data_IF_576599088046
#
_entry.id   IF_576599088046
#
_cell.length_a   1.000
_cell.length_b   1.000
_cell.length_c   1.000
_cell.angle_alpha   90.00
_cell.angle_beta   90.00
_cell.angle_gamma   90.00
#
_symmetry.space_group_name_H-M   'P 1'
#
loop_
_entity.id
_entity.type
_entity.pdbx_description
1 polymer ?
#
# COMPACT_ATOMS: atom_id res chain seq x y z
N UNK A 1 -10.51 -2.37 0.27
CA UNK A 1 -8.94 -2.59 -0.20
C UNK A 1 -8.34 -1.98 1.32
N UNK A 2 -7.32 -2.60 1.23
CA UNK A 2 -5.69 -1.34 2.62
C UNK A 2 -4.70 -1.77 1.75
N UNK A 3 -3.67 -0.67 2.44
CA UNK A 3 -2.43 -1.12 2.31
C UNK A 3 -1.52 -1.20 3.09
N UNK A 4 -0.02 -1.68 2.45
CA UNK A 4 1.00 -2.03 3.19
C UNK A 4 0.40 -2.64 4.66
N UNK A 5 0.93 -2.45 5.77
CA UNK A 5 1.03 -2.61 7.32
C UNK A 5 -0.14 -1.63 8.01
N UNK A 6 -1.58 -1.83 8.29
CA UNK A 6 -2.32 -1.13 8.33
C UNK A 6 -2.90 -2.06 9.81
N UNK A 7 -3.61 -0.59 10.55
CA UNK A 7 -4.19 -1.23 11.70
C UNK A 7 -5.57 -1.03 11.64
N UNK A 8 -6.10 -2.02 12.42
CA UNK A 8 -7.68 -1.83 12.57
C UNK A 8 -8.10 -1.54 14.04
N UNK A 9 -7.13 -2.38 14.78
CA UNK A 9 -7.88 -2.64 16.40
C UNK A 9 -7.35 -1.72 16.69
N UNK A 10 -8.12 -0.78 17.30
CA UNK A 10 -9.13 0.99 17.93
C UNK A 10 -8.94 1.72 17.23
N UNK A 11 -9.04 1.33 15.74
CA UNK A 11 -9.53 2.64 14.55
C UNK A 11 -10.37 1.72 13.95
N UNK A 12 -11.55 1.13 14.15
CA UNK A 12 -12.65 1.01 13.44
C UNK A 12 -13.56 1.93 13.19
N UNK A 13 -13.82 2.89 13.80
CA UNK A 13 -14.46 4.43 13.42
C UNK A 13 -13.98 4.86 12.39
N UNK A 14 -12.96 4.80 12.50
CA UNK A 14 -11.89 5.92 11.02
C UNK A 14 -12.01 5.05 10.01
N UNK A 15 -11.54 3.66 10.22
CA UNK A 15 -10.96 2.90 8.86
C UNK A 15 -12.00 2.03 8.60
N UNK A 16 -13.47 1.69 9.49
CA UNK A 16 -14.00 0.15 9.37
C UNK A 16 -13.42 -0.85 9.74
N UNK A 17 -14.12 -2.03 9.96
CA UNK A 17 -13.16 -3.32 10.49
C UNK A 17 -13.40 -4.18 9.80
N UNK A 18 -14.13 -4.39 8.68
CA UNK A 18 -13.73 -5.21 7.72
C UNK A 18 -12.54 -4.93 6.36
N UNK A 19 -12.07 -6.12 6.54
CA UNK A 19 -10.73 -6.49 5.16
C UNK A 19 -10.94 -7.22 4.77
N UNK A 20 -11.16 -7.08 3.30
CA UNK A 20 -11.00 -8.54 2.67
C UNK A 20 -9.79 -8.46 1.50
N UNK A 21 -9.79 -7.52 0.85
CA UNK A 21 -7.96 -7.14 -0.05
C UNK A 21 -7.41 -6.48 1.22
N UNK A 22 -6.21 -6.74 0.21
CA UNK A 22 -4.61 -5.77 0.83
C UNK A 22 -3.68 -6.03 -0.31
N UNK A 23 -3.49 -4.67 -0.35
CA UNK A 23 -2.35 -4.48 -1.41
C UNK A 23 -1.18 -4.49 -0.33
N UNK A 24 -0.01 -4.75 -0.80
CA UNK A 24 1.40 -5.11 -0.15
C UNK A 24 2.38 -4.95 -1.52
N UNK A 25 3.45 -3.94 -1.06
CA UNK A 25 4.98 -3.74 -2.16
C UNK A 25 6.05 -5.00 -1.32
N UNK A 26 6.85 -4.39 -1.88
CA UNK A 26 8.10 -5.21 -1.74
C UNK A 26 8.65 -5.34 -0.11
N UNK A 27 8.55 -4.33 0.09
CA UNK A 27 9.01 -4.26 1.72
C UNK A 27 7.90 -4.81 2.87
N UNK A 28 6.93 -5.12 2.48
CA UNK A 28 6.50 -6.26 3.48
C UNK A 28 6.93 -7.53 3.53
N UNK A 29 7.29 -8.07 2.39
CA UNK A 29 8.31 -9.47 1.87
C UNK A 29 9.26 -9.44 2.69
N UNK A 30 9.69 -8.45 2.38
CA UNK A 30 11.39 -8.47 2.81
C UNK A 30 11.74 -8.76 4.17
N UNK A 31 10.72 -7.79 5.09
CA UNK A 31 10.68 -8.08 6.30
C UNK A 31 10.56 -9.20 7.19
N UNK A 32 10.08 -10.13 5.85
CA UNK A 32 10.19 -11.58 6.61
C UNK A 32 11.12 -12.38 6.17
N UNK A 33 11.86 -11.94 4.65
CA UNK A 33 13.07 -12.87 5.00
C UNK A 33 14.40 -12.40 5.02
N UNK A 34 14.97 -10.84 5.23
CA UNK A 34 15.31 -10.08 5.09
C UNK A 34 16.07 -9.41 6.96
N UNK A 35 16.53 -10.24 7.97
CA UNK A 35 17.08 -9.30 8.92
C UNK A 35 17.67 -8.12 9.03
N UNK A 36 18.95 -8.21 7.90
CA UNK A 36 18.93 -6.84 8.08
C UNK A 36 18.01 -5.39 7.50
N UNK A 37 17.70 -6.04 6.48
CA UNK A 37 16.73 -4.44 6.30
C UNK A 37 15.62 -4.53 7.54
N UNK A 38 14.99 -5.54 7.89
CA UNK A 38 14.66 -5.04 9.35
C UNK A 38 15.11 -4.42 10.22
N UNK A 39 16.18 -4.72 10.57
CA UNK A 39 16.99 -3.98 11.93
C UNK A 39 17.46 -2.73 11.82
N UNK A 40 17.93 -2.73 10.25
CA UNK A 40 18.79 -1.40 10.14
C UNK A 40 17.91 -0.31 9.43
N UNK A 41 17.09 -0.61 8.70
CA UNK A 41 15.97 -0.01 8.03
C UNK A 41 14.50 0.37 8.08
N UNK A 42 14.24 -1.12 8.29
CA UNK A 42 12.23 -0.69 8.10
C UNK A 42 11.97 -0.03 9.66
N UNK A 43 12.60 -1.20 10.62
CA UNK A 43 11.99 -0.68 11.83
C UNK A 43 12.44 0.67 12.36
N UNK A 44 13.18 0.93 12.31
CA UNK A 44 13.58 2.64 12.81
C UNK A 44 12.83 3.53 11.55
N UNK A 45 12.53 3.39 10.57
CA UNK A 45 11.69 4.17 10.23
C UNK A 45 10.14 3.81 10.58
N UNK A 46 9.84 2.32 10.92
CA UNK A 46 8.43 2.50 11.37
C UNK A 46 8.60 1.47 12.52
N UNK A 47 8.66 1.95 13.72
CA UNK A 47 9.11 1.56 15.45
C UNK A 47 7.63 0.95 16.02
N UNK A 48 6.53 1.11 15.45
CA UNK A 48 5.36 0.20 15.47
C UNK A 48 4.38 -0.31 14.71
N UNK A 49 5.70 -0.99 13.64
CA UNK A 49 5.22 -1.87 12.74
C UNK A 49 5.77 -3.48 12.93
N UNK A 50 4.68 -4.32 12.79
CA UNK A 50 4.88 -5.89 12.83
C UNK A 50 5.96 -6.37 12.23
N UNK A 51 7.08 -7.13 12.34
CA UNK A 51 7.86 -7.33 10.99
C UNK A 51 7.07 -8.24 10.51
N UNK A 52 6.27 -9.50 10.63
CA UNK A 52 5.71 -10.36 10.25
C UNK A 52 4.09 -10.48 9.98
N UNK A 53 3.71 -9.36 9.77
CA UNK A 53 2.70 -8.87 9.78
C UNK A 53 1.55 -9.37 8.79
N UNK A 54 2.28 -9.61 7.74
CA UNK A 54 1.52 -10.02 6.46
C UNK A 54 0.93 -11.78 6.54
N UNK A 55 1.68 -12.48 7.62
CA UNK A 55 1.88 -13.59 7.35
C UNK A 55 0.94 -14.10 8.56
N UNK A 56 0.25 -13.01 9.49
CA UNK A 56 -0.80 -13.45 10.33
C UNK A 56 -1.86 -12.94 8.87
N UNK A 57 -2.20 -12.68 7.93
CA UNK A 57 -3.50 -12.57 7.30
C UNK A 57 -3.48 -13.90 6.88
N UNK A 58 -5.13 -14.48 7.18
CA UNK A 58 -5.91 -15.62 6.72
C UNK A 58 -7.35 -15.26 5.46
N UNK A 59 -7.29 -16.05 4.56
CA UNK A 59 -8.48 -15.81 3.92
C UNK A 59 -9.04 -14.37 3.21
N UNK A 60 -7.64 -13.59 3.11
CA UNK A 60 -7.58 -12.65 2.33
C UNK A 60 -7.51 -12.87 1.16
N UNK A 61 -7.98 -11.91 0.14
CA UNK A 61 -7.07 -11.49 -1.15
C UNK A 61 -6.07 -10.79 -1.24
N UNK A 62 -4.69 -11.22 -1.29
CA UNK A 62 -3.66 -10.68 -1.44
C UNK A 62 -3.07 -9.92 -2.47
N UNK A 63 -2.83 -8.77 -3.23
CA UNK A 63 -2.63 -7.83 -3.99
C UNK A 63 -0.69 -7.87 -3.91
N UNK A 64 0.01 -8.37 -4.76
CA UNK A 64 1.95 -8.35 -4.40
C UNK A 64 1.90 -7.14 -5.24
N UNK A 65 2.35 -6.03 -4.96
CA UNK A 65 3.47 -5.22 -5.88
C UNK A 65 4.59 -5.57 -5.76
N UNK A 66 5.43 -6.55 -6.70
CA UNK A 66 6.54 -6.25 -6.61
C UNK A 66 7.28 -5.91 -7.83
N UNK A 67 8.58 -5.73 -7.45
CA UNK A 67 9.51 -5.45 -8.09
C UNK A 67 10.24 -6.63 -8.70
N UNK A 68 10.23 -6.57 -10.35
CA UNK A 68 10.97 -7.94 -10.60
C UNK A 68 12.12 -8.55 -10.34
N UNK A 69 12.82 -7.75 -10.34
CA UNK A 69 14.28 -7.87 -9.63
C UNK A 69 14.23 -8.86 -8.15
N UNK A 70 13.28 -8.42 -7.14
CA UNK A 70 12.96 -8.57 -6.12
C UNK A 70 12.34 -10.25 -5.88
N UNK A 71 11.27 -10.80 -6.77
CA UNK A 71 10.91 -11.80 -6.57
C UNK A 71 11.54 -13.00 -6.45
N UNK A 72 12.42 -13.41 -6.73
CA UNK A 72 13.47 -14.27 -5.68
C UNK A 72 14.19 -14.32 -4.38
N UNK A 73 13.98 -13.75 -4.53
CA UNK A 73 14.36 -12.72 -2.75
C UNK A 73 13.01 -13.33 -1.87
N UNK A 74 11.96 -12.13 -2.25
CA UNK A 74 10.92 -12.46 -1.32
C UNK A 74 10.22 -13.65 -2.17
N UNK A 75 10.51 -15.10 -2.64
CA UNK A 75 9.85 -16.44 -2.90
C UNK A 75 9.74 -17.07 -1.63
N UNK A 76 10.30 -16.91 -0.65
CA UNK A 76 10.06 -18.04 0.74
C UNK A 76 8.87 -17.40 1.48
N UNK A 77 8.41 -15.98 1.52
CA UNK A 77 7.51 -15.01 2.16
C UNK A 77 6.70 -15.44 1.11
N UNK A 78 6.18 -15.19 -0.16
CA UNK A 78 5.26 -15.41 -1.17
C UNK A 78 4.74 -17.00 -0.69
N UNK A 79 5.57 -17.96 -0.66
CA UNK A 79 5.10 -19.23 -0.72
C UNK A 79 4.10 -19.37 0.84
N UNK A 80 4.34 -18.95 2.19
CA UNK A 80 4.32 -18.78 3.17
C UNK A 80 2.70 -17.93 3.01
N UNK A 81 2.67 -16.54 2.69
CA UNK A 81 1.40 -15.86 1.99
C UNK A 81 0.09 -16.61 1.09
N UNK A 82 0.95 -17.34 0.37
CA UNK A 82 -0.07 -18.12 -0.45
C UNK A 82 -0.97 -19.48 0.06
N UNK A 83 -0.34 -19.83 1.33
CA UNK A 83 -0.80 -21.38 2.03
C UNK A 83 -1.85 -20.37 2.58
N UNK A 84 -2.03 -19.22 2.55
CA UNK A 84 -3.28 -19.08 3.82
C UNK A 84 -4.21 -18.01 3.49
N UNK A 85 -3.85 -17.41 2.09
CA UNK A 85 -4.48 -16.39 1.10
C UNK A 85 -4.52 -17.07 -0.16
N UNK A 86 -5.74 -16.09 -0.81
CA UNK A 86 -5.76 -15.83 -2.50
C UNK A 86 -4.70 -15.00 -2.85
N UNK A 87 -3.90 -15.08 -3.84
CA UNK A 87 -2.71 -14.10 -3.62
C UNK A 87 -2.31 -13.67 -5.55
N UNK A 88 -2.59 -13.10 -5.90
CA UNK A 88 -2.62 -12.10 -6.99
C UNK A 88 -1.02 -10.93 -7.33
N UNK A 89 -0.47 -10.93 -8.18
CA UNK A 89 0.85 -10.37 -8.54
C UNK A 89 0.54 -9.31 -9.18
N UNK A 90 0.74 -8.42 -9.20
CA UNK A 90 0.26 -6.82 -10.17
C UNK A 90 1.99 -6.56 -10.89
N UNK A 91 1.78 -7.24 -11.93
CA UNK A 91 3.26 -7.38 -12.63
C UNK A 91 3.74 -5.88 -13.38
N UNK A 92 4.93 -5.67 -13.73
CA UNK A 92 5.81 -4.56 -13.82
C UNK A 92 4.70 -3.68 -14.93
N UNK A 93 3.94 -4.00 -16.01
CA UNK A 93 3.71 -3.35 -16.96
C UNK A 93 2.84 -2.35 -16.30
N UNK A 94 1.96 -2.80 -15.28
CA UNK A 94 0.89 -1.94 -14.75
C UNK A 94 1.72 -0.79 -14.10
N UNK A 95 2.61 -1.69 -12.86
CA UNK A 95 3.71 -0.13 -12.54
C UNK A 95 4.47 0.62 -13.33
N UNK A 96 4.80 0.29 -14.41
CA UNK A 96 5.36 1.12 -15.76
C UNK A 96 4.53 2.19 -15.98
N UNK A 97 3.50 1.60 -16.61
CA UNK A 97 2.35 3.10 -16.75
C UNK A 97 1.78 3.58 -15.91
N UNK A 98 1.99 3.67 -14.62
CA UNK A 98 1.26 4.46 -13.17
C UNK A 98 3.27 5.11 -13.41
N UNK A 99 4.29 4.56 -13.35
CA UNK A 99 5.51 5.34 -13.32
C UNK A 99 5.73 6.37 -14.49
N UNK A 100 4.75 6.11 -15.29
CA UNK A 100 5.53 7.23 -16.53
C UNK A 100 4.56 8.46 -16.43
N UNK A 101 2.92 7.73 -16.09
CA UNK A 101 2.26 8.66 -15.38
C UNK A 101 3.14 10.17 -14.62
N UNK A 102 3.50 9.77 -13.21
CA UNK A 102 3.62 10.41 -12.70
C UNK A 102 5.12 11.07 -12.27
N UNK A 103 6.01 10.28 -13.30
CA UNK A 103 7.54 10.22 -13.57
C UNK A 103 7.85 10.02 -12.30
N UNK A 104 7.88 9.39 -11.63
CA UNK A 104 8.19 8.49 -10.14
C UNK A 104 7.40 7.44 -9.69
N UNK A 105 7.72 6.31 -8.75
CA UNK A 105 7.12 5.09 -8.36
C UNK A 105 5.71 5.81 -7.84
N UNK A 106 4.93 4.89 -8.11
CA UNK A 106 3.73 5.19 -7.34
C UNK A 106 3.83 5.17 -6.01
N UNK A 107 2.89 5.48 -5.17
CA UNK A 107 2.56 5.41 -3.51
C UNK A 107 1.89 3.40 -3.93
N UNK A 108 1.61 2.94 -2.59
CA UNK A 108 0.69 1.54 -2.67
C UNK A 108 -0.96 2.14 -3.07
N UNK A 109 -1.32 3.11 -2.20
CA UNK A 109 -2.24 3.62 -2.41
C UNK A 109 -2.94 4.27 -3.83
N UNK A 110 -2.30 4.60 -4.70
CA UNK A 110 -2.42 4.86 -6.03
C UNK A 110 -1.99 3.89 -6.89
N UNK A 111 -0.96 2.31 -6.68
CA UNK A 111 -1.91 1.67 -7.60
C UNK A 111 -2.68 0.63 -7.03
N UNK A 112 -2.93 0.50 -5.94
CA UNK A 112 -4.45 -0.07 -5.34
C UNK A 112 -5.57 0.81 -6.00
N UNK A 113 -5.73 1.83 -6.01
CA UNK A 113 -6.34 2.60 -6.82
C UNK A 113 -6.63 2.42 -8.33
N UNK A 114 -5.16 1.83 -9.20
CA UNK A 114 -5.25 2.04 -10.38
C UNK A 114 -5.78 0.19 -10.50
N UNK A 115 -5.39 -0.24 -9.81
CA UNK A 115 -6.17 -1.66 -9.88
C UNK A 115 -7.51 -1.55 -9.77
N UNK A 116 -8.35 -1.19 -8.35
CA UNK A 116 -9.60 -0.76 -8.41
C UNK A 116 -10.46 -0.29 -9.12
N UNK A 117 -9.24 0.58 -10.38
CA UNK A 117 -10.72 1.02 -11.16
C UNK A 117 -10.83 -0.07 -12.97
N UNK A 118 -9.85 -1.45 -13.14
CA UNK A 118 -10.09 -1.70 -13.88
C UNK A 118 -11.44 -3.03 -13.15
N UNK A 119 -11.79 -3.04 -12.29
CA UNK A 119 -12.74 -4.42 -11.42
C UNK A 119 -14.11 -3.48 -11.30
N UNK A 120 -14.10 -2.78 -10.34
CA UNK A 120 -14.94 -1.84 -10.01
C UNK A 120 -15.56 -0.44 -10.47
N UNK A 121 -16.90 -0.11 -10.88
CA UNK A 121 -17.40 1.06 -11.01
C UNK A 121 -17.83 1.88 -10.01
N UNK A 122 -17.86 1.45 -8.23
CA UNK A 122 -18.10 2.60 -7.42
C UNK A 122 -17.07 2.43 -6.55
N UNK A 123 -16.43 3.31 -6.46
CA UNK A 123 -14.97 3.59 -5.69
C UNK A 123 -15.32 4.64 -5.01
N UNK A 124 -14.91 4.32 -3.32
CA UNK A 124 -15.09 5.13 -1.92
C UNK A 124 -13.31 4.78 -1.81
N UNK A 125 -12.65 6.18 -2.15
CA UNK A 125 -11.42 6.16 -0.93
C UNK A 125 -11.17 6.79 -0.09
N UNK A 126 -10.95 6.46 1.01
CA UNK A 126 -10.54 6.93 2.40
C UNK A 126 -9.57 7.10 2.96
N UNK A 127 -9.39 8.42 3.90
CA UNK A 127 -7.87 8.40 4.45
C UNK A 127 -6.95 8.82 3.63
N UNK A 128 -6.81 9.26 2.11
CA UNK A 128 -6.41 9.99 1.26
C UNK A 128 -5.96 11.01 1.02
N UNK A 129 -4.70 11.49 2.12
CA UNK A 129 -4.92 13.01 3.24
C UNK A 129 -3.42 13.13 1.94
N UNK A 130 -3.41 13.98 0.86
CA UNK A 130 -2.27 14.49 0.44
C UNK A 130 -1.77 15.51 0.82
N UNK A 131 -1.64 15.90 1.54
CA UNK A 131 -1.15 17.36 2.47
C UNK A 131 0.34 17.39 2.69
N UNK A 132 0.89 17.73 1.88
CA UNK A 132 2.49 18.24 2.32
C UNK A 132 2.37 18.87 3.57
N UNK A 133 2.21 18.65 4.27
CA UNK A 133 2.14 19.67 5.51
C UNK A 133 3.33 18.58 6.26
N UNK A 134 4.13 18.70 6.78
CA UNK A 134 4.62 18.09 7.25
C UNK A 134 4.27 17.85 9.19
N UNK A 135 3.78 18.48 9.58
CA UNK A 135 2.55 18.62 11.17
C UNK A 135 1.95 17.47 10.98
N UNK A 136 0.79 17.18 9.98
CA UNK A 136 0.25 16.20 9.48
C UNK A 136 0.75 14.48 9.24
N UNK A 137 0.31 13.65 10.47
CA UNK A 137 0.10 12.58 10.34
C UNK A 137 0.16 11.59 9.10
N UNK A 138 0.79 11.48 8.07
CA UNK A 138 0.65 10.27 6.90
C UNK A 138 -0.38 9.20 7.42
N UNK A 139 -0.24 8.87 8.62
CA UNK A 139 -0.86 7.47 8.37
C UNK A 139 -1.67 7.62 9.79
N UNK A 140 -2.91 7.41 10.03
CA UNK A 140 -3.48 7.32 11.18
C UNK A 140 -3.21 7.06 12.46
N UNK A 141 -2.40 5.96 12.31
CA UNK A 141 -1.83 5.14 13.44
C UNK A 141 0.00 5.75 13.86
N UNK A 142 0.24 6.28 13.06
CA UNK A 142 1.87 7.00 13.57
C UNK A 142 1.75 8.25 12.74
N UNK A 143 2.44 8.91 14.66
CA UNK A 143 3.17 10.08 14.08
C UNK A 143 4.62 10.36 13.95
N UNK A 144 4.77 10.87 12.84
CA UNK A 144 5.91 11.01 12.30
C UNK A 144 6.67 11.79 10.82
N UNK A 145 7.92 12.88 10.67
CA UNK A 145 7.92 13.05 9.56
C UNK A 145 8.55 12.24 8.49
N UNK A 146 7.38 11.35 7.84
CA UNK A 146 7.79 10.56 6.15
C UNK A 146 8.75 11.58 5.64
N UNK A 147 9.49 11.17 5.06
CA UNK A 147 10.51 11.93 3.65
C UNK A 147 9.64 11.28 2.43
N UNK A 148 9.11 11.39 2.23
CA UNK A 148 7.57 10.53 0.80
C UNK A 148 9.08 10.64 -0.54
N UNK A 149 10.20 10.80 -0.41
CA UNK A 149 11.00 11.44 -1.35
C UNK A 149 10.81 9.95 -3.00
N UNK A 150 10.21 9.28 -2.63
CA UNK A 150 10.52 8.34 -4.07
C UNK A 150 9.17 8.54 -4.68
N UNK A 151 7.56 8.71 -4.05
CA UNK A 151 6.05 9.45 -4.53
C UNK A 151 6.62 10.71 -5.15
N UNK A 152 5.61 10.43 -5.69
CA UNK A 152 4.94 12.72 -6.46
C UNK A 152 3.60 12.29 -6.15
N UNK A 153 3.75 12.74 -4.88
CA UNK A 153 1.94 12.98 -4.40
C UNK A 153 1.50 13.85 -4.23
N UNK A 154 1.60 15.08 -4.58
CA UNK A 154 1.06 16.46 -5.96
C UNK A 154 0.57 15.82 -6.95
N UNK A 155 1.56 15.19 -7.51
CA UNK A 155 0.82 14.46 -8.64
C UNK A 155 -0.56 13.35 -8.80
N UNK A 156 -0.04 12.33 -7.81
CA UNK A 156 -1.06 11.88 -7.28
C UNK A 156 -2.40 11.90 -6.83
N UNK A 157 -2.34 13.14 -6.47
CA UNK A 157 -3.31 14.19 -5.57
C UNK A 157 -4.21 14.75 -6.91
N UNK A 158 -3.59 15.33 -7.98
CA UNK A 158 -3.90 15.71 -9.22
C UNK A 158 -4.71 14.63 -9.84
N UNK A 159 -4.54 13.52 -10.15
CA UNK A 159 -4.89 12.55 -10.42
C UNK A 159 -5.82 11.79 -9.92
N UNK A 160 -6.23 11.86 -8.82
CA UNK A 160 -7.05 11.69 -8.00
C UNK A 160 -8.62 13.17 -7.68
N UNK A 161 -8.36 13.95 -8.16
CA UNK A 161 -8.74 15.05 -8.08
C UNK A 161 -9.84 14.52 -9.35
N UNK A 162 -9.06 14.70 -10.42
CA UNK A 162 -9.27 14.43 -11.85
C UNK A 162 -10.34 13.18 -11.98
N UNK A 163 -9.98 11.88 -11.32
CA UNK A 163 -11.19 10.95 -11.50
C UNK A 163 -11.98 11.16 -10.50
N UNK A 164 -11.98 11.59 -9.52
CA UNK A 164 -13.31 12.75 -8.44
C UNK A 164 -14.20 13.66 -9.15
N UNK A 165 -13.54 14.05 -9.83
CA UNK A 165 -14.23 15.42 -10.64
C UNK A 165 -15.38 15.03 -11.85
N UNK A 166 -14.08 13.45 -12.43
CA UNK A 166 -15.14 13.07 -13.14
C UNK A 166 -16.07 12.17 -12.88
N UNK A 167 -16.32 11.79 -11.41
CA UNK A 167 -17.51 10.93 -11.30
C UNK A 167 -17.02 9.50 -11.08
N UNK A 168 -15.47 9.01 -11.17
CA UNK A 168 -15.14 7.50 -11.18
C UNK A 168 -14.49 7.17 -9.63
N UNK A 169 -14.87 7.82 -8.80
CA UNK A 169 -14.39 7.46 -7.46
C UNK A 169 -14.97 8.65 -6.21
N UNK A 170 -14.96 8.32 -5.13
CA UNK A 170 -16.03 9.25 -4.34
C UNK A 170 -14.27 9.38 -2.88
N UNK A 171 -14.35 10.82 -3.30
CA UNK A 171 -13.01 11.00 -1.80
C UNK A 171 -13.94 11.01 -0.54
N UNK A 172 -13.25 10.84 0.33
CA UNK A 172 -13.90 10.82 1.71
C UNK A 172 -12.57 11.20 2.66
N UNK A 173 -12.31 12.33 3.49
CA UNK A 173 -11.22 12.32 4.31
C UNK A 173 -12.10 12.88 5.50
#
# INVERSE_FOLDING_TARGET
MRFNHFRVDGFEGICGSKTTTVLVNNHALQMVVDDDFWENDFKLEYPTAKRNYILDFENLNIILRLDHSKMEMNKPAIEKVCEKNKVAIVRGEQALVAHNHLGRQPSCGFSGLMVALEFFEDITCYGFNFNNDPNIDKHYYERGNFSGGAHSFSREQEIFKQLADAGRIKLRY
#
